data_IF_162791725413
#
_entry.id   IF_162791725413
#
_cell.length_a   1.000
_cell.length_b   1.000
_cell.length_c   1.000
_cell.angle_alpha   90.00
_cell.angle_beta   90.00
_cell.angle_gamma   90.00
#
_symmetry.space_group_name_H-M   'P 1'
#
loop_
_entity.id
_entity.type
_entity.pdbx_description
1 polymer ?
#
# COMPACT_ATOMS: atom_id res chain seq x y z
N UNK A 1 -4.96 6.02 13.42
CA UNK A 1 -4.54 7.36 14.72
C UNK A 1 -2.83 7.43 14.57
N UNK A 2 -2.35 6.82 14.92
CA UNK A 2 -0.43 6.71 14.62
C UNK A 2 0.04 7.04 13.02
N UNK A 3 -0.99 6.37 12.51
CA UNK A 3 -0.28 6.46 11.02
C UNK A 3 -0.29 7.63 10.54
N UNK A 4 -1.62 8.07 10.35
CA UNK A 4 -2.37 9.38 10.35
C UNK A 4 -1.36 10.75 10.63
N UNK A 5 -1.11 10.26 11.85
CA UNK A 5 -0.38 11.58 12.29
C UNK A 5 0.83 11.21 12.00
N UNK A 6 1.60 10.69 11.48
CA UNK A 6 3.02 10.13 10.67
C UNK A 6 2.98 11.23 9.17
N UNK A 7 1.78 11.16 8.25
CA UNK A 7 1.36 11.84 7.74
C UNK A 7 1.49 13.59 7.44
N UNK A 8 0.81 13.95 8.93
CA UNK A 8 0.48 14.84 9.29
C UNK A 8 -0.99 15.41 9.19
N UNK A 9 -1.55 14.26 9.56
CA UNK A 9 -2.76 14.17 9.06
C UNK A 9 -3.64 14.06 10.37
N UNK A 10 -4.70 15.22 10.77
CA UNK A 10 -6.01 15.26 11.70
C UNK A 10 -7.38 14.54 11.39
N UNK A 11 -8.52 14.53 12.08
CA UNK A 11 -9.68 14.25 11.74
C UNK A 11 -10.26 15.28 11.23
N UNK A 12 -10.62 15.40 10.28
CA UNK A 12 -11.13 16.73 9.40
C UNK A 12 -12.43 17.56 9.58
N UNK A 13 -12.47 18.17 10.16
CA UNK A 13 -14.21 19.17 10.45
C UNK A 13 -15.33 18.25 10.04
N UNK A 14 -16.09 17.86 10.58
CA UNK A 14 -17.29 17.18 10.59
C UNK A 14 -18.47 18.14 9.54
N UNK A 15 -18.30 19.14 9.24
CA UNK A 15 -19.02 19.56 8.14
C UNK A 15 -18.56 19.36 6.60
N UNK A 16 -17.27 19.06 6.20
CA UNK A 16 -15.86 18.81 5.25
C UNK A 16 -16.81 16.88 5.16
N UNK A 17 -16.53 16.26 5.93
CA UNK A 17 -17.11 14.97 5.93
C UNK A 17 -18.63 14.96 5.87
N UNK A 18 -19.60 15.61 6.35
CA UNK A 18 -21.25 15.34 5.31
C UNK A 18 -21.02 15.96 4.06
N UNK A 19 -20.00 16.71 3.81
CA UNK A 19 -19.85 17.16 2.38
C UNK A 19 -19.55 15.81 1.40
N UNK A 20 -18.56 15.49 1.93
CA UNK A 20 -17.69 14.18 1.46
C UNK A 20 -18.71 12.85 1.23
N UNK A 21 -19.55 13.07 2.31
CA UNK A 21 -20.90 11.67 1.57
C UNK A 21 -22.03 12.13 0.71
N UNK A 22 -22.22 13.39 0.77
CA UNK A 22 -22.92 13.67 -0.70
C UNK A 22 -22.85 13.75 -2.13
N UNK A 23 -21.06 13.62 -1.80
CA UNK A 23 -20.53 13.20 -3.29
C UNK A 23 -20.65 11.94 -4.32
N UNK A 24 -21.99 11.28 -3.42
CA UNK A 24 -22.62 9.94 -4.81
C UNK A 24 -22.03 9.21 -5.15
N UNK A 25 -22.24 8.32 -5.09
CA UNK A 25 -21.68 6.78 -5.83
C UNK A 25 -20.97 7.43 -7.28
N UNK A 26 -19.84 6.94 -7.42
CA UNK A 26 -18.53 6.84 -8.85
C UNK A 26 -19.43 6.27 -10.52
N UNK A 27 -19.11 6.94 -11.18
CA UNK A 27 -20.30 6.74 -12.46
C UNK A 27 -20.00 5.50 -13.05
N UNK A 28 -18.68 4.31 -12.54
CA UNK A 28 -18.29 3.66 -12.95
C UNK A 28 -17.98 2.50 -12.17
N UNK A 29 -18.43 1.02 -13.02
CA UNK A 29 -18.52 -0.25 -12.50
C UNK A 29 -17.07 -0.72 -11.68
N UNK A 30 -16.11 -0.92 -12.43
CA UNK A 30 -15.02 -1.37 -12.76
C UNK A 30 -13.60 -0.37 -12.01
N UNK A 31 -13.27 -0.81 -11.11
CA UNK A 31 -11.90 -0.30 -10.40
C UNK A 31 -10.27 -1.46 -10.83
N UNK A 32 -9.40 -0.38 -10.52
CA UNK A 32 -8.06 -1.37 -10.31
C UNK A 32 -7.26 -0.39 -9.66
N UNK A 33 -6.50 -1.52 -9.30
CA UNK A 33 -4.78 -0.73 -8.19
C UNK A 33 -3.75 -1.64 -9.02
N UNK A 34 -2.79 -0.98 -9.67
CA UNK A 34 -1.43 -1.65 -10.48
C UNK A 34 -0.29 -1.00 -9.39
N UNK A 35 0.38 -2.31 -9.56
CA UNK A 35 2.01 -1.43 -8.35
C UNK A 35 2.34 -2.42 -8.74
N UNK A 36 3.92 -1.86 -8.48
CA UNK A 36 5.33 -2.49 -8.11
C UNK A 36 5.97 -2.90 -6.94
N UNK A 37 6.38 -3.60 -6.04
CA UNK A 37 7.46 -3.69 -4.89
C UNK A 37 8.57 -4.00 -5.74
N UNK A 38 9.33 -3.09 -5.21
CA UNK A 38 10.92 -3.58 -5.83
C UNK A 38 12.16 -3.54 -4.16
N UNK A 39 13.01 -4.44 -4.83
CA UNK A 39 14.04 -4.23 -3.37
C UNK A 39 14.95 -4.76 -4.15
N UNK A 40 16.24 -4.43 -3.12
CA UNK A 40 17.39 -4.77 -3.84
C UNK A 40 17.99 -5.88 -3.21
N UNK A 41 17.35 -6.61 -2.20
CA UNK A 41 17.49 -8.34 -1.51
C UNK A 41 17.19 -9.42 -2.77
N UNK A 42 18.30 -10.27 -2.58
CA UNK A 42 18.93 -11.89 -3.25
C UNK A 42 17.06 -12.50 -2.80
N UNK A 43 16.29 -12.26 -3.85
CA UNK A 43 15.17 -13.08 -3.79
C UNK A 43 15.38 -14.27 -5.05
N UNK A 44 14.63 -15.26 -4.84
CA UNK A 44 14.24 -16.33 -5.88
C UNK A 44 12.82 -15.51 -6.36
N UNK A 45 12.92 -16.24 -7.36
CA UNK A 45 11.09 -15.71 -8.46
C UNK A 45 10.26 -16.36 -7.21
N UNK A 46 10.47 -17.08 -6.58
CA UNK A 46 9.28 -17.82 -6.12
C UNK A 46 8.92 -16.80 -4.41
N UNK A 47 10.27 -16.21 -3.80
CA UNK A 47 10.49 -15.36 -3.18
C UNK A 47 9.56 -13.76 -3.63
N UNK A 48 10.13 -13.33 -4.81
CA UNK A 48 8.98 -12.16 -5.16
C UNK A 48 7.68 -12.37 -5.62
N UNK A 49 7.49 -13.49 -5.89
CA UNK A 49 5.91 -14.18 -5.67
C UNK A 49 5.86 -13.70 -4.06
N UNK A 50 6.05 -14.45 -3.75
CA UNK A 50 5.86 -14.08 -2.29
C UNK A 50 5.36 -12.58 -1.43
N UNK A 51 6.45 -11.87 -2.00
CA UNK A 51 5.90 -10.28 -1.94
C UNK A 51 5.29 -10.07 -2.63
N UNK A 52 4.81 -10.21 -3.97
CA UNK A 52 3.70 -9.61 -4.58
C UNK A 52 1.91 -9.34 -3.69
N UNK A 53 2.25 -11.00 -3.21
CA UNK A 53 0.71 -11.47 -2.69
C UNK A 53 0.85 -11.00 -0.98
N UNK A 54 2.15 -10.51 -0.40
CA UNK A 54 2.40 -9.39 0.76
C UNK A 54 1.84 -8.53 0.96
N UNK A 55 2.40 -7.70 -0.55
CA UNK A 55 2.02 -6.54 -0.98
C UNK A 55 0.27 -6.29 -1.29
N UNK A 56 -0.40 -7.41 -1.45
CA UNK A 56 -1.81 -6.85 -1.41
C UNK A 56 -2.69 -7.06 0.29
N UNK A 57 -1.84 -7.74 0.78
CA UNK A 57 -1.85 -6.99 2.58
C UNK A 57 -2.28 -5.41 2.69
N UNK A 58 -1.19 -5.23 2.02
CA UNK A 58 -0.88 -3.49 2.25
C UNK A 58 -1.80 -2.90 1.56
N UNK A 59 -2.44 -3.19 0.30
CA UNK A 59 -3.26 -2.68 -0.47
C UNK A 59 -4.66 -2.98 0.15
N UNK A 60 -4.90 -4.19 1.11
CA UNK A 60 -6.10 -4.28 1.50
C UNK A 60 -6.38 -3.67 2.87
N UNK A 61 -5.33 -2.88 3.55
CA UNK A 61 -4.99 -1.97 4.88
C UNK A 61 -5.30 -0.76 4.32
N UNK A 62 -5.36 -0.42 3.01
CA UNK A 62 -5.48 1.00 2.41
C UNK A 62 -6.87 1.59 2.12
N UNK A 63 -7.03 0.67 1.01
CA UNK A 63 -8.69 0.04 0.40
C UNK A 63 -9.44 -0.21 0.71
N UNK A 64 -10.60 -0.30 1.07
CA UNK A 64 -11.50 -0.81 1.19
C UNK A 64 -13.22 -0.26 1.35
N UNK A 65 -13.82 -1.63 0.71
CA UNK A 65 -13.52 -3.01 0.41
C UNK A 65 -12.25 -3.32 -0.95
N UNK A 66 -11.46 -3.54 -0.74
CA UNK A 66 -10.28 -4.19 -1.46
C UNK A 66 -10.60 -5.49 -2.47
N UNK A 67 -10.20 -6.07 -3.42
CA UNK A 67 -10.41 -7.00 -3.99
C UNK A 67 -11.98 -7.15 -4.42
N UNK A 68 -12.73 -6.24 -5.00
CA UNK A 68 -14.13 -6.72 -5.54
C UNK A 68 -13.81 -7.66 -6.97
N UNK A 69 -15.07 -8.31 -6.92
CA UNK A 69 -14.49 -9.07 -8.39
C UNK A 69 -14.82 -8.22 -9.55
N UNK A 70 -15.16 -6.77 -9.33
CA UNK A 70 -14.65 -5.28 -10.43
C UNK A 70 -13.85 -4.99 -10.16
N UNK A 71 -12.86 -5.37 -9.31
CA UNK A 71 -11.16 -4.57 -9.37
C UNK A 71 -10.53 -5.22 -10.12
N UNK A 72 -9.45 -4.77 -10.50
CA UNK A 72 -8.54 -5.66 -11.45
C UNK A 72 -6.78 -5.38 -10.79
N UNK A 73 -6.99 -5.87 -9.37
CA UNK A 73 -5.90 -5.31 -8.32
C UNK A 73 -4.47 -6.42 -9.08
N UNK A 74 -3.39 -5.87 -9.36
CA UNK A 74 -2.31 -6.18 -9.41
C UNK A 74 -1.17 -5.83 -9.12
N UNK A 75 -0.45 -6.57 -8.03
CA UNK A 75 0.76 -5.82 -7.71
C UNK A 75 1.98 -7.51 -8.15
N UNK A 76 3.05 -6.32 -9.02
CA UNK A 76 4.41 -7.26 -9.47
C UNK A 76 5.60 -6.66 -8.44
N UNK A 77 6.11 -8.26 -7.74
CA UNK A 77 7.40 -8.00 -7.42
C UNK A 77 8.77 -8.05 -8.17
N UNK A 78 9.71 -6.97 -8.17
CA UNK A 78 11.22 -7.31 -8.51
C UNK A 78 12.37 -7.21 -7.46
N UNK A 79 13.32 -8.15 -7.64
CA UNK A 79 14.35 -8.16 -6.72
C UNK A 79 15.70 -7.91 -7.66
N UNK A 80 16.30 -6.63 -7.19
CA UNK A 80 17.39 -6.71 -8.15
C UNK A 80 18.58 -7.42 -7.82
N UNK A 81 18.55 -8.03 -6.59
CA UNK A 81 19.69 -9.45 -5.91
C UNK A 81 20.59 -8.52 -5.66
N UNK A 82 21.28 -7.25 -5.50
CA UNK A 82 22.40 -6.77 -5.37
C UNK A 82 22.60 -6.44 -3.49
N UNK A 83 21.76 -6.79 -2.73
CA UNK A 83 22.36 -7.07 -1.53
C UNK A 83 22.28 -8.74 -1.14
N UNK A 84 23.31 -9.43 -0.63
CA UNK A 84 23.34 -10.30 -0.15
C UNK A 84 22.84 -10.67 0.93
N UNK A 85 22.06 -11.87 1.87
CA UNK A 85 21.17 -11.93 2.87
C UNK A 85 21.97 -11.52 4.52
N UNK A 86 21.49 -10.49 5.25
CA UNK A 86 22.04 -10.55 6.47
C UNK A 86 21.91 -12.04 6.88
N UNK A 87 23.09 -12.52 7.28
CA UNK A 87 22.77 -13.58 8.68
C UNK A 87 21.58 -13.33 9.82
N UNK A 88 20.69 -14.21 9.88
CA UNK A 88 20.12 -14.47 10.64
C UNK A 88 19.48 -13.68 11.60
N UNK A 89 18.47 -13.27 12.43
CA UNK A 89 19.27 -12.63 13.86
C UNK A 89 18.58 -14.09 14.49
N UNK A 90 17.97 -15.41 14.28
CA UNK A 90 17.90 -16.35 14.73
C UNK A 90 18.21 -17.30 13.67
N UNK A 91 18.75 -18.63 14.50
CA UNK A 91 19.11 -20.05 13.71
C UNK A 91 17.68 -20.59 13.14
N UNK A 92 17.78 -20.55 11.92
CA UNK A 92 16.53 -20.98 10.93
C UNK A 92 17.07 -22.64 11.29
N UNK A 93 16.00 -23.33 11.26
CA UNK A 93 16.37 -24.83 10.83
C UNK A 93 16.89 -25.35 9.25
N UNK A 94 17.10 -26.46 9.35
CA UNK A 94 18.18 -26.69 8.10
C UNK A 94 17.55 -27.15 7.45
N UNK A 95 15.92 -27.63 7.41
CA UNK A 95 15.07 -27.73 6.40
C UNK A 95 14.38 -26.64 5.84
N UNK A 96 14.77 -25.37 6.37
CA UNK A 96 13.92 -24.14 5.64
C UNK A 96 14.65 -23.93 4.51
N UNK A 97 14.12 -23.48 3.60
CA UNK A 97 14.76 -22.41 2.90
C UNK A 97 15.55 -21.41 3.25
N UNK A 98 17.26 -21.04 3.20
CA UNK A 98 17.91 -20.32 3.17
C UNK A 98 17.49 -18.62 2.96
N UNK A 99 16.89 -18.56 2.68
CA UNK A 99 16.15 -17.22 2.04
C UNK A 99 14.54 -16.83 3.01
N UNK A 100 14.45 -17.80 3.71
CA UNK A 100 13.42 -17.63 4.41
C UNK A 100 13.12 -16.26 5.41
N UNK A 101 14.49 -16.32 6.36
CA UNK A 101 14.11 -15.18 7.45
C UNK A 101 14.16 -13.63 6.06
N UNK A 102 14.88 -13.95 5.40
CA UNK A 102 15.38 -12.46 4.58
C UNK A 102 13.40 -12.09 3.85
N UNK A 103 12.92 -13.51 3.30
CA UNK A 103 11.90 -13.08 2.93
C UNK A 103 10.34 -12.81 3.73
N UNK A 104 10.46 -12.60 5.25
CA UNK A 104 9.44 -12.40 5.48
C UNK A 104 9.90 -11.52 6.20
N UNK A 105 10.98 -10.67 6.40
CA UNK A 105 10.78 -9.66 6.96
C UNK A 105 10.91 -8.55 5.11
N UNK A 106 11.48 -8.53 4.22
CA UNK A 106 10.74 -8.40 2.92
C UNK A 106 9.47 -8.30 2.60
N UNK A 107 8.35 -9.16 2.68
CA UNK A 107 7.19 -9.46 2.90
C UNK A 107 6.56 -8.61 4.25
N UNK A 108 6.75 -8.41 5.34
CA UNK A 108 6.40 -7.32 6.12
C UNK A 108 6.60 -5.96 5.75
N UNK A 109 7.40 -5.55 4.96
CA UNK A 109 8.12 -4.42 4.59
C UNK A 109 7.40 -4.16 3.28
N UNK A 110 6.97 -5.01 2.48
CA UNK A 110 6.42 -5.29 1.30
C UNK A 110 4.68 -4.15 1.39
N UNK A 111 4.33 -5.06 2.45
CA UNK A 111 2.68 -4.67 2.66
C UNK A 111 2.45 -3.28 3.35
N UNK A 112 3.64 -3.22 3.94
CA UNK A 112 3.71 -1.69 4.84
C UNK A 112 4.58 -0.36 3.50
N UNK A 113 4.73 -0.48 2.84
CA UNK A 113 5.72 0.12 1.92
C UNK A 113 4.30 0.39 0.70
N UNK A 114 3.02 -0.91 0.55
CA UNK A 114 2.21 -0.52 -0.57
C UNK A 114 1.05 -0.02 -0.03
N UNK A 115 0.86 0.31 1.45
CA UNK A 115 -0.13 0.87 2.19
C UNK A 115 0.12 2.28 1.86
N UNK A 116 1.18 2.48 2.78
CA UNK A 116 2.03 4.31 2.39
C UNK A 116 2.00 4.47 0.84
N UNK A 117 2.25 3.80 0.09
CA UNK A 117 2.63 4.50 -1.35
C UNK A 117 1.11 4.76 -2.03
N UNK A 118 -0.05 3.79 -1.45
CA UNK A 118 -1.66 4.41 -1.85
C UNK A 118 -1.94 5.60 -1.29
N UNK A 119 -1.78 5.93 0.22
CA UNK A 119 -2.22 6.86 1.02
C UNK A 119 -0.77 7.84 0.36
N UNK A 120 -0.06 7.98 -0.09
CA UNK A 120 1.11 8.88 -0.64
C UNK A 120 0.15 9.22 -1.79
N UNK A 121 -0.84 8.43 -2.84
CA UNK A 121 -1.00 8.50 -4.49
C UNK A 121 -2.23 9.33 -3.70
N UNK A 122 -2.86 9.05 -3.26
CA UNK A 122 -4.11 9.75 -2.56
C UNK A 122 -3.87 11.05 -2.04
N UNK A 123 -2.78 11.44 -1.67
CA UNK A 123 -2.36 12.82 -0.86
C UNK A 123 -1.83 13.79 -2.01
N UNK A 124 -0.94 13.11 -3.00
CA UNK A 124 -0.58 13.83 -4.09
C UNK A 124 -1.31 14.01 -5.22
N UNK A 125 -2.46 13.50 -5.21
CA UNK A 125 -3.69 13.83 -6.21
C UNK A 125 -4.18 15.25 -6.39
N UNK A 126 -4.05 15.65 -7.65
CA UNK A 126 -4.97 17.09 -7.94
C UNK A 126 -6.36 16.63 -8.80
N UNK A 127 -7.09 17.19 -8.13
CA UNK A 127 -8.25 17.47 -9.24
C UNK A 127 -8.32 17.08 -10.52
N UNK A 128 -9.48 16.86 -11.09
CA UNK A 128 -9.41 16.86 -12.78
C UNK A 128 -10.98 15.87 -13.16
N UNK A 129 -11.39 17.07 -14.32
CA UNK A 129 -12.79 16.05 -14.99
C UNK A 129 -13.72 16.38 -13.55
N UNK A 130 -14.18 17.69 -12.62
CA UNK A 130 -14.93 17.67 -11.86
C UNK A 130 -14.76 16.64 -10.86
N UNK A 131 -13.54 15.47 -10.43
CA UNK A 131 -13.41 15.03 -9.38
C UNK A 131 -12.52 15.01 -8.64
N UNK A 132 -12.59 16.13 -6.99
CA UNK A 132 -12.17 16.17 -6.08
C UNK A 132 -10.80 15.54 -5.77
N UNK A 133 -10.27 16.06 -5.26
CA UNK A 133 -9.11 15.04 -4.61
C UNK A 133 -9.22 15.15 -3.00
N UNK A 134 -8.12 14.73 -2.33
CA UNK A 134 -8.39 14.18 -0.86
C UNK A 134 -8.51 16.05 -0.26
N UNK A 135 -7.04 16.58 -0.45
CA UNK A 135 -6.70 17.80 -0.25
C UNK A 135 -7.97 18.91 -0.27
N UNK A 136 -8.62 18.74 -1.23
CA UNK A 136 -10.45 19.79 -1.65
C UNK A 136 -11.27 19.51 -0.96
N UNK A 137 -11.26 18.08 -1.16
CA UNK A 137 -12.46 16.94 0.29
C UNK A 137 -12.43 17.77 2.07
N UNK A 138 -10.69 17.72 2.33
CA UNK A 138 -10.79 17.68 3.60
C UNK A 138 -9.74 18.95 4.20
N UNK A 139 -9.53 20.15 3.77
CA UNK A 139 -8.37 20.75 3.80
C UNK A 139 -8.09 20.78 5.37
N UNK A 140 -9.42 21.02 6.33
CA UNK A 140 -8.88 20.46 7.76
C UNK A 140 -8.07 19.58 7.91
N UNK A 141 -7.61 18.50 6.89
CA UNK A 141 -6.95 17.55 7.60
C UNK A 141 -5.75 17.43 7.46
N UNK A 142 -4.86 18.54 7.40
CA UNK A 142 -3.68 19.22 7.11
C UNK A 142 -3.79 20.50 8.27
N UNK A 143 -2.19 20.33 9.02
CA UNK A 143 -2.26 21.51 9.74
C UNK A 143 -1.67 22.85 8.46
N UNK A 144 -2.36 23.77 8.66
CA UNK A 144 -2.24 25.09 7.66
C UNK A 144 -1.07 25.50 7.69
#
# INVERSE_FOLDING_TARGET
MAEAASWGLRVPDAAELAAAIELGQKGTVLNTTIGVVATDAALSKAGCRRVAVAGHDGLARAIRPAHSPLDGDTLFALATGTRAPAAAPVPMPAAFPAELALLDAVCAAAADAVSRAIVGAVLAATPVAGIPSYRELFPSAFDV
#
